data_IF_347282335692
#
_entry.id   IF_347282335692
#
_cell.length_a   1.000
_cell.length_b   1.000
_cell.length_c   1.000
_cell.angle_alpha   90.00
_cell.angle_beta   90.00
_cell.angle_gamma   90.00
#
_symmetry.space_group_name_H-M   'P 1'
#
loop_
_entity.id
_entity.type
_entity.pdbx_description
1 polymer ?
#
# COMPACT_ATOMS: atom_id res chain seq x y z
N UNK A 1 15.15 6.95 -3.46
CA UNK A 1 14.36 7.02 -2.58
C UNK A 1 14.73 6.92 -1.26
N UNK A 2 14.49 7.73 -0.34
CA UNK A 2 14.90 7.63 0.83
C UNK A 2 14.35 6.59 2.23
N UNK A 3 14.67 6.00 3.33
CA UNK A 3 13.70 5.32 3.97
C UNK A 3 13.26 6.10 4.70
N UNK A 4 12.78 7.67 5.11
CA UNK A 4 12.08 8.28 5.37
C UNK A 4 10.59 8.87 4.82
N UNK A 5 11.14 8.62 3.07
CA UNK A 5 9.69 8.88 2.55
C UNK A 5 8.93 7.68 1.99
N UNK A 6 9.85 6.02 2.47
CA UNK A 6 9.00 5.04 2.33
C UNK A 6 8.08 5.01 3.58
N UNK A 7 8.79 4.92 5.14
CA UNK A 7 8.05 4.63 5.94
C UNK A 7 7.09 5.87 6.24
N UNK A 8 6.91 7.59 5.29
CA UNK A 8 5.49 8.33 5.41
C UNK A 8 4.66 7.53 4.41
N UNK A 9 5.23 6.83 3.36
CA UNK A 9 4.07 6.27 2.73
C UNK A 9 3.54 5.12 3.14
N UNK A 10 4.54 4.04 4.04
CA UNK A 10 4.00 3.29 5.00
C UNK A 10 2.88 3.65 5.79
N UNK A 11 2.89 4.65 6.94
CA UNK A 11 2.46 5.10 7.84
C UNK A 11 0.82 5.20 7.23
N UNK A 12 0.85 6.42 6.09
CA UNK A 12 -0.18 7.03 5.10
C UNK A 12 -1.13 5.41 4.93
N UNK A 13 -0.59 5.08 4.49
CA UNK A 13 -1.04 3.32 3.87
C UNK A 13 -1.92 2.71 5.35
N UNK A 14 -1.10 2.56 6.13
CA UNK A 14 -1.77 1.68 6.81
C UNK A 14 -2.79 2.55 7.70
N UNK A 15 -2.92 3.51 7.91
CA UNK A 15 -3.69 4.36 8.57
C UNK A 15 -5.09 4.63 7.32
N UNK A 16 -5.05 4.71 6.06
CA UNK A 16 -5.82 4.79 4.79
C UNK A 16 -6.36 2.80 5.26
N UNK A 17 -5.77 2.14 5.40
CA UNK A 17 -6.05 0.56 5.19
C UNK A 17 -7.52 -0.04 7.14
N UNK A 18 -7.26 1.09 7.45
CA UNK A 18 -8.44 0.95 8.98
C UNK A 18 -9.64 0.80 8.20
N UNK A 19 -9.62 1.46 7.30
CA UNK A 19 -11.21 1.67 6.57
C UNK A 19 -11.24 0.34 5.74
N UNK A 20 -10.10 -0.14 5.54
CA UNK A 20 -10.33 -1.37 4.43
C UNK A 20 -9.65 -2.09 3.60
N UNK A 21 -9.37 -3.19 3.11
CA UNK A 21 -8.28 -2.83 1.77
C UNK A 21 -8.46 -1.59 1.00
N UNK A 22 -7.05 -1.74 0.61
CA UNK A 22 -6.78 -0.57 -0.59
C UNK A 22 -5.77 -1.29 -1.53
N UNK A 23 -6.04 -0.15 -2.25
CA UNK A 23 -5.73 -0.98 -3.72
C UNK A 23 -4.34 -0.31 -4.28
N UNK A 24 -3.50 -1.15 -5.50
CA UNK A 24 -2.80 -0.76 -5.92
C UNK A 24 -2.76 0.81 -6.30
N UNK A 25 -3.58 1.44 -6.93
CA UNK A 25 -3.32 2.82 -7.46
C UNK A 25 -3.52 3.50 -5.89
N UNK A 26 -4.19 3.42 -5.08
CA UNK A 26 -3.69 4.29 -4.01
C UNK A 26 -2.17 4.01 -3.31
N UNK A 27 -1.57 3.14 -3.24
CA UNK A 27 -0.09 2.33 -2.98
C UNK A 27 0.49 3.37 -3.91
N UNK A 28 0.95 3.81 -5.63
CA UNK A 28 1.50 4.17 -6.52
C UNK A 28 1.20 5.47 -6.06
N UNK A 29 -0.18 5.48 -6.11
CA UNK A 29 -0.21 8.12 -5.44
C UNK A 29 0.30 8.36 -4.13
N UNK A 30 -0.05 7.11 -3.42
CA UNK A 30 1.12 7.64 -2.41
C UNK A 30 2.39 7.62 -2.77
N UNK A 31 3.37 6.71 -3.18
CA UNK A 31 4.54 6.59 -3.68
C UNK A 31 4.58 8.84 -4.37
N UNK A 32 4.00 8.56 -5.68
CA UNK A 32 3.85 9.39 -6.04
C UNK A 32 4.09 10.85 -5.73
N UNK A 33 3.08 10.88 -4.53
CA UNK A 33 2.91 11.71 -3.76
C UNK A 33 4.09 12.21 -3.25
N UNK A 34 5.04 11.83 -2.21
CA UNK A 34 5.86 11.94 -1.62
C UNK A 34 7.36 11.84 -2.16
N UNK A 35 7.43 11.40 -3.80
CA UNK A 35 8.44 11.22 -4.71
C UNK A 35 8.16 12.24 -5.85
N UNK A 36 7.71 13.50 -6.09
CA UNK A 36 7.33 14.00 -6.89
C UNK A 36 8.32 14.69 -8.06
N UNK A 37 9.79 14.05 -7.47
CA UNK A 37 10.63 14.54 -8.73
C UNK A 37 10.73 12.77 -9.21
N UNK A 38 10.45 11.92 -9.05
CA UNK A 38 10.47 10.38 -9.17
C UNK A 38 10.07 10.33 -10.64
N UNK A 39 11.00 9.99 -11.43
CA UNK A 39 10.65 9.36 -12.61
C UNK A 39 9.54 7.85 -12.46
N UNK A 40 9.14 7.66 -13.66
CA UNK A 40 7.70 6.66 -13.46
C UNK A 40 8.28 5.59 -13.29
N UNK A 41 9.68 5.09 -13.54
CA UNK A 41 10.46 3.60 -13.45
C UNK A 41 10.37 3.46 -11.95
N UNK A 42 11.09 4.59 -11.41
CA UNK A 42 11.46 5.32 -10.21
C UNK A 42 10.35 4.93 -9.15
N UNK A 43 8.85 4.90 -9.46
CA UNK A 43 8.49 4.85 -8.63
C UNK A 43 7.42 3.53 -8.54
N UNK A 44 7.31 3.21 -10.04
CA UNK A 44 7.10 1.46 -10.10
C UNK A 44 8.01 0.69 -8.96
N UNK A 45 9.43 0.80 -9.11
CA UNK A 45 10.37 -0.02 -8.49
C UNK A 45 10.24 0.30 -6.58
N UNK A 46 9.76 1.76 -6.71
CA UNK A 46 9.80 1.62 -5.17
C UNK A 46 8.47 1.12 -4.68
N UNK A 47 7.65 1.26 -5.51
CA UNK A 47 6.17 0.50 -5.22
C UNK A 47 6.35 -0.68 -4.39
N UNK A 48 6.67 -1.44 -5.84
CA UNK A 48 7.10 -3.01 -5.49
C UNK A 48 7.95 -3.17 -4.43
N UNK A 49 9.34 -2.82 -4.14
CA UNK A 49 10.00 -2.55 -3.23
C UNK A 49 9.63 -2.23 -1.29
N UNK A 50 8.79 -1.50 -1.73
CA UNK A 50 7.86 -1.33 -0.43
C UNK A 50 7.24 -2.06 -0.05
N UNK A 51 6.02 -3.05 -1.17
CA UNK A 51 4.67 -3.60 -0.63
C UNK A 51 5.84 -4.91 -0.21
N UNK A 52 6.97 -5.57 -0.72
CA UNK A 52 8.01 -6.40 -0.33
C UNK A 52 8.62 -6.17 1.32
N UNK A 53 8.50 -5.14 1.17
CA UNK A 53 9.04 -4.83 2.36
C UNK A 53 7.95 -4.93 3.46
N UNK A 54 7.15 -4.61 3.56
CA UNK A 54 5.71 -4.20 3.93
C UNK A 54 5.60 -5.80 4.40
N UNK A 55 5.21 -6.39 3.60
CA UNK A 55 4.44 -7.39 3.61
C UNK A 55 5.16 -8.69 4.31
N UNK A 56 6.78 -8.26 4.07
CA UNK A 56 7.88 -9.04 4.86
C UNK A 56 7.72 -8.62 6.29
N UNK A 57 7.44 -7.27 6.42
CA UNK A 57 7.04 -7.27 7.93
C UNK A 57 5.83 -7.69 8.67
N UNK A 58 5.07 -8.13 8.01
CA UNK A 58 3.77 -9.21 8.18
C UNK A 58 2.70 -7.63 8.51
N UNK A 59 2.84 -6.72 8.23
CA UNK A 59 1.87 -5.57 8.35
C UNK A 59 0.50 -6.00 7.38
N UNK A 60 0.96 -6.07 6.09
CA UNK A 60 0.12 -6.19 5.28
C UNK A 60 -0.04 -7.52 4.70
N UNK A 61 -1.40 -8.42 3.96
CA UNK A 61 -1.28 -9.24 2.93
C UNK A 61 -1.74 -8.81 1.79
N UNK A 62 -1.34 -9.32 0.67
CA UNK A 62 -1.23 -9.24 -1.29
C UNK A 62 -2.68 -9.94 -1.00
N UNK A 63 -3.63 -9.78 -1.48
CA UNK A 63 -4.72 -10.34 -2.77
C UNK A 63 -6.13 -9.17 -3.18
N UNK A 64 -7.16 -9.81 -3.37
CA UNK A 64 -8.11 -8.85 -3.95
C UNK A 64 -9.64 -9.30 -3.16
N UNK A 65 -10.66 -8.80 -3.70
CA UNK A 65 -12.01 -9.16 -3.36
C UNK A 65 -12.57 -9.97 -4.32
N UNK A 66 -13.18 -10.87 -3.87
CA UNK A 66 -13.62 -11.90 -4.31
C UNK A 66 -15.60 -12.26 -4.42
N UNK A 67 -16.07 -12.51 -5.37
CA UNK A 67 -17.53 -12.62 -4.94
C UNK A 67 -17.97 -11.44 -4.98
N UNK A 68 -19.66 -11.63 -4.89
CA UNK A 68 -20.47 -10.64 -4.70
C UNK A 68 -20.25 -9.39 -3.61
N UNK A 69 -19.68 -10.23 -2.82
CA UNK A 69 -19.59 -9.36 -1.21
C UNK A 69 -18.40 -8.98 -1.20
N UNK A 70 -17.57 -8.91 -2.36
CA UNK A 70 -16.38 -8.30 -2.46
C UNK A 70 -15.73 -8.42 -1.36
N UNK A 71 -15.41 -9.53 -0.39
CA UNK A 71 -14.65 -9.86 0.46
C UNK A 71 -13.29 -9.97 -0.02
N UNK A 72 -12.42 -9.41 0.82
CA UNK A 72 -10.65 -9.89 0.61
C UNK A 72 -10.44 -11.05 0.91
N UNK A 73 -9.43 -11.63 0.17
CA UNK A 73 -9.11 -12.99 -0.25
C UNK A 73 -7.48 -12.93 0.07
N UNK A 74 -7.14 -13.32 0.64
CA UNK A 74 -5.38 -13.05 0.47
C UNK A 74 -4.71 -14.47 -0.40
N UNK A 75 -4.13 -13.87 -1.40
CA UNK A 75 -2.88 -15.05 -2.80
C UNK A 75 -2.11 -16.08 -1.57
N UNK A 76 -2.89 -17.35 -1.89
CA UNK A 76 -1.82 -18.48 -1.59
C UNK A 76 -0.49 -18.49 -2.58
N UNK A 77 0.16 -17.63 -3.14
CA UNK A 77 1.19 -17.33 -3.92
C UNK A 77 2.48 -17.38 -2.81
N UNK A 78 3.55 -17.47 -2.96
CA UNK A 78 4.75 -16.57 -2.29
C UNK A 78 4.97 -15.30 -2.60
N UNK A 79 5.43 -14.63 -1.53
CA UNK A 79 5.30 -13.05 -2.31
C UNK A 79 6.29 -12.38 -3.21
N UNK A 80 7.57 -13.52 -3.36
CA UNK A 80 7.87 -12.90 -5.00
C UNK A 80 6.88 -13.97 -5.86
N UNK A 81 6.06 -14.85 -6.17
CA UNK A 81 5.34 -15.25 -7.42
C UNK A 81 4.04 -13.87 -7.65
N UNK A 82 3.69 -13.25 -6.33
CA UNK A 82 2.76 -12.02 -6.57
C UNK A 82 3.05 -10.74 -7.23
N UNK A 83 4.12 -10.58 -6.46
CA UNK A 83 5.02 -9.35 -7.22
C UNK A 83 4.89 -9.43 -8.30
N UNK A 84 5.70 -10.30 -9.03
CA UNK A 84 5.74 -10.66 -10.53
C UNK A 84 4.93 -10.70 -11.52
N UNK A 85 3.34 -11.17 -10.36
CA UNK A 85 2.30 -11.37 -11.17
C UNK A 85 1.87 -9.83 -11.17
N UNK A 86 1.75 -9.03 -10.14
CA UNK A 86 1.67 -7.40 -10.08
C UNK A 86 2.24 -6.79 -11.08
N UNK A 87 3.63 -7.13 -11.17
CA UNK A 87 4.70 -6.31 -12.09
C UNK A 87 4.27 -6.11 -13.38
N UNK A 88 3.93 -7.42 -13.86
CA UNK A 88 3.64 -7.72 -15.01
C UNK A 88 2.32 -6.58 -16.11
N UNK A 89 1.58 -6.34 -15.32
CA UNK A 89 0.32 -5.17 -15.64
C UNK A 89 0.93 -4.47 -15.10
N UNK A 90 1.27 -3.98 -13.88
CA UNK A 90 2.00 -2.78 -13.41
C UNK A 90 2.49 -1.71 -14.06
N UNK A 91 4.06 -2.87 -14.81
CA UNK A 91 4.55 -1.95 -15.27
C UNK A 91 4.36 -1.72 -16.77
N UNK A 92 4.24 -3.16 -17.00
CA UNK A 92 4.15 -3.04 -18.83
C UNK A 92 2.87 -2.58 -19.39
N UNK A 93 1.15 -2.06 -18.41
CA UNK A 93 0.38 -1.48 -18.82
C UNK A 93 0.14 -0.59 -17.88
N UNK A 94 0.96 0.09 -17.50
CA UNK A 94 0.88 1.32 -16.94
C UNK A 94 0.08 2.54 -17.49
N UNK A 95 -0.17 2.65 -18.41
CA UNK A 95 -0.68 3.26 -19.50
C UNK A 95 -2.22 3.14 -19.83
N UNK A 96 -2.33 1.46 -19.34
CA UNK A 96 -4.03 1.20 -19.16
C UNK A 96 -4.14 0.73 -17.70
N UNK A 97 -5.02 1.99 -17.22
CA UNK A 97 -4.70 1.79 -15.32
C UNK A 97 -5.96 0.54 -15.17
N UNK A 98 -6.75 0.07 -16.28
CA UNK A 98 -8.03 -0.91 -16.24
C UNK A 98 -7.55 -2.23 -15.55
N UNK A 99 -6.17 -2.25 -16.17
CA UNK A 99 -5.65 -3.81 -16.26
C UNK A 99 -4.53 -3.98 -14.69
N UNK A 100 -4.18 -2.53 -13.95
CA UNK A 100 -3.65 -2.59 -12.87
C UNK A 100 -4.17 -1.86 -11.86
N UNK A 101 -4.41 -1.02 -11.48
CA UNK A 101 -4.95 -0.27 -10.78
C UNK A 101 -6.20 -1.16 -9.62
N UNK A 102 -6.74 -1.58 -9.66
CA UNK A 102 -7.67 -2.46 -9.22
C UNK A 102 -6.94 -4.63 -9.26
N UNK A 103 -6.01 -4.53 -9.93
CA UNK A 103 -5.41 -6.02 -9.57
C UNK A 103 -4.89 -6.96 -8.40
N UNK A 104 -4.37 -5.48 -7.81
CA UNK A 104 -3.85 -6.55 -6.50
C UNK A 104 -3.99 -5.24 -5.42
N UNK A 105 -5.07 -5.79 -3.92
CA UNK A 105 -5.03 -5.32 -2.76
C UNK A 105 -4.20 -5.61 -1.42
N UNK A 106 -4.26 -4.59 -1.01
CA UNK A 106 -3.54 -4.68 0.56
C UNK A 106 -4.48 -4.55 1.81
N UNK A 107 -4.25 -5.37 2.87
CA UNK A 107 -5.30 -5.80 3.76
C UNK A 107 -4.52 -5.91 4.85
N UNK A 108 -4.40 -5.02 6.06
CA UNK A 108 -4.04 -5.04 7.16
C UNK A 108 -4.07 -6.39 7.84
N UNK A 109 -2.64 -7.20 8.37
CA UNK A 109 -2.93 -8.06 9.48
C UNK A 109 -2.98 -7.67 10.92
N UNK A 110 -3.10 -8.67 12.14
CA UNK A 110 -3.10 -8.07 13.01
C UNK A 110 -1.93 -6.68 13.98
N UNK A 111 -1.13 -7.20 13.57
CA UNK A 111 0.22 -6.27 13.74
C UNK A 111 0.00 -5.20 12.57
N UNK A 112 -0.56 -5.23 11.60
CA UNK A 112 -0.69 -3.67 10.82
C UNK A 112 -1.62 -3.40 11.36
N UNK A 113 -2.56 -3.37 12.32
CA UNK A 113 -3.64 -3.01 12.48
C UNK A 113 -3.12 -2.10 13.72
N UNK A 114 -2.70 -3.31 14.79
CA UNK A 114 -2.04 -2.41 16.02
C UNK A 114 -1.46 -1.35 15.60
N UNK A 115 0.14 -1.24 14.63
CA UNK A 115 0.70 -0.01 14.08
C UNK A 115 -0.14 1.21 13.91
N UNK A 116 -1.39 0.96 12.89
CA UNK A 116 -1.72 1.82 12.00
C UNK A 116 -2.99 2.66 13.10
N UNK A 117 -3.44 1.65 13.92
CA UNK A 117 -4.18 2.40 15.10
C UNK A 117 -3.14 3.60 16.37
N UNK A 118 -1.85 2.99 16.59
CA UNK A 118 -0.90 3.62 17.02
C UNK A 118 -0.58 4.58 16.50
N UNK A 119 -0.39 4.67 14.96
CA UNK A 119 -0.54 6.23 14.25
C UNK A 119 -1.09 7.12 14.01
N UNK A 120 -2.57 6.49 14.14
CA UNK A 120 -3.44 7.14 14.23
C UNK A 120 -4.02 7.89 15.46
N UNK A 121 -3.68 7.28 16.82
CA UNK A 121 -3.94 8.48 18.20
C UNK A 121 -2.95 9.31 17.99
N UNK A 122 -1.49 9.21 17.57
CA UNK A 122 -0.17 10.43 17.10
C UNK A 122 -0.87 11.17 16.79
N UNK A 123 -1.30 10.72 15.54
CA UNK A 123 -1.79 12.15 14.30
C UNK A 123 -3.08 12.71 14.72
N UNK A 124 -4.05 12.16 15.29
CA UNK A 124 -4.95 12.96 16.20
C UNK A 124 -5.12 13.74 17.74
N UNK A 125 -3.21 13.57 18.01
CA UNK A 125 -2.82 14.17 19.18
C UNK A 125 -2.21 15.32 18.70
N UNK A 126 -1.52 15.04 17.42
CA UNK A 126 -1.24 16.20 16.68
C UNK A 126 -1.69 17.14 16.09
N UNK A 127 -2.56 16.58 15.57
CA UNK A 127 -3.89 17.66 15.50
C UNK A 127 -4.73 18.12 16.02
N UNK A 128 -5.28 18.07 17.39
CA UNK A 128 -5.66 18.70 18.19
C UNK A 128 -5.40 20.43 18.42
N UNK A 129 -6.44 21.13 17.72
CA UNK A 129 -5.62 22.40 18.15
C UNK A 129 -5.86 22.70 19.40
N UNK A 130 -4.67 23.24 20.13
CA UNK A 130 -4.54 23.97 21.31
C UNK A 130 -5.68 24.57 21.67
N UNK A 131 -6.04 23.48 22.84
CA UNK A 131 -7.23 24.77 23.50
C UNK A 131 -6.67 25.91 23.85
N UNK A 132 -7.32 26.51 23.14
CA UNK A 132 -7.48 28.17 23.86
C UNK A 132 -8.21 28.07 24.98
#
# INVERSE_FOLDING_TARGET
MTSNTREAVRNQLLIDALGGPIDLNLVDRRVKHQNPSASLTEVQNETLDAMREWVSDELFKIGAPVGKSQRFEAWHHSLDHSLHKISHDYVKHYDNPEKWMFSAWLSLTGKGELLARSLEEKDLDGYRPKAT
#
